data_IF_023915644095
#
_entry.id   IF_023915644095
#
_cell.length_a   1.000
_cell.length_b   1.000
_cell.length_c   1.000
_cell.angle_alpha   90.00
_cell.angle_beta   90.00
_cell.angle_gamma   90.00
#
_symmetry.space_group_name_H-M   'P 1'
#
loop_
_entity.id
_entity.type
_entity.pdbx_description
1 polymer ?
#
# COMPACT_ATOMS: atom_id res chain seq x y z
N UNK A 1 -1.79 0.70 -11.42
CA UNK A 1 -2.23 0.09 -10.64
C UNK A 1 -2.28 -1.56 -10.02
N UNK A 2 -1.83 -2.22 -11.32
CA UNK A 2 -1.94 -3.70 -10.85
C UNK A 2 -0.87 -3.53 -9.54
N UNK A 3 0.68 -2.68 -9.50
CA UNK A 3 1.46 -2.61 -8.48
C UNK A 3 0.44 -2.31 -7.45
N UNK A 4 0.13 -1.45 -7.40
CA UNK A 4 -1.04 -0.89 -6.01
C UNK A 4 -1.53 -2.13 -5.18
N UNK A 5 -2.24 -2.70 -6.35
CA UNK A 5 -2.86 -4.00 -5.51
C UNK A 5 -1.88 -5.01 -4.90
N UNK A 6 -0.55 -5.35 -5.84
CA UNK A 6 0.38 -6.17 -5.32
C UNK A 6 0.67 -5.87 -3.74
N UNK A 7 1.54 -4.53 -3.75
CA UNK A 7 1.62 -3.86 -2.46
C UNK A 7 0.41 -3.91 -1.31
N UNK A 8 -0.90 -4.14 -1.56
CA UNK A 8 -1.85 -3.64 -1.02
C UNK A 8 -2.05 -5.75 -0.30
N UNK A 9 -1.76 -6.49 -0.98
CA UNK A 9 -1.72 -7.83 -0.69
C UNK A 9 -0.64 -7.84 0.42
N UNK A 10 0.14 -7.68 0.53
CA UNK A 10 0.92 -7.88 1.58
C UNK A 10 0.69 -7.15 3.31
N UNK A 11 -0.38 -6.03 3.35
CA UNK A 11 -0.78 -5.94 4.70
C UNK A 11 -2.05 -7.17 4.97
N UNK A 12 -1.84 -8.44 3.95
CA UNK A 12 -3.07 -9.17 4.11
C UNK A 12 -2.82 -9.84 5.54
N UNK A 13 -4.12 -10.44 6.52
CA UNK A 13 -3.68 -10.22 7.79
C UNK A 13 -3.35 -9.76 9.06
N UNK A 14 -2.76 -8.83 8.64
CA UNK A 14 -2.13 -7.64 9.52
C UNK A 14 -2.62 -6.52 10.18
N UNK A 15 -3.89 -6.40 8.87
CA UNK A 15 -4.34 -4.68 9.14
C UNK A 15 -5.88 -4.76 9.65
N UNK A 16 -6.26 -5.94 9.84
CA UNK A 16 -8.09 -6.29 10.21
C UNK A 16 -8.11 -5.25 11.44
N UNK A 17 -9.10 -4.66 11.67
CA UNK A 17 -10.46 -4.84 10.82
C UNK A 17 -9.93 -3.30 9.35
N UNK A 18 -8.75 -3.05 9.88
CA UNK A 18 -8.87 -1.68 8.06
C UNK A 18 -8.25 -2.92 7.19
N UNK A 19 -9.16 -2.13 6.17
CA UNK A 19 -8.42 -3.13 4.37
C UNK A 19 -7.51 -2.70 4.33
N UNK A 20 -7.48 -3.66 3.54
CA UNK A 20 -5.46 -3.48 2.65
C UNK A 20 -5.26 -2.86 1.59
N UNK A 21 -4.14 -1.91 1.90
CA UNK A 21 -4.50 -0.49 0.92
C UNK A 21 -2.64 -0.53 0.19
N UNK A 22 -2.24 -0.31 -0.91
CA UNK A 22 -1.52 0.46 -1.40
C UNK A 22 -1.20 1.46 -2.34
N UNK A 23 -0.42 1.86 -2.53
CA UNK A 23 0.18 3.11 -3.12
C UNK A 23 1.71 2.94 -3.70
N UNK A 24 0.94 4.08 -5.10
CA UNK A 24 2.51 4.17 -5.80
C UNK A 24 2.83 5.69 -6.24
N UNK A 25 3.79 6.14 -6.17
CA UNK A 25 3.92 7.63 -6.97
C UNK A 25 4.67 7.55 -7.84
N UNK A 26 3.69 8.02 -9.50
CA UNK A 26 4.76 8.27 -9.99
C UNK A 26 4.84 9.65 -10.35
N UNK A 27 6.32 10.02 -10.63
CA UNK A 27 6.67 11.38 -11.57
C UNK A 27 7.48 10.86 -12.69
N UNK A 28 7.77 11.65 -13.70
CA UNK A 28 7.54 11.71 -14.93
C UNK A 28 7.68 10.06 -15.54
N UNK A 29 6.79 9.57 -15.27
CA UNK A 29 6.47 8.17 -15.63
C UNK A 29 7.44 6.93 -15.29
N UNK A 30 7.90 7.42 -14.02
CA UNK A 30 8.91 6.24 -12.81
C UNK A 30 8.14 6.21 -11.70
N UNK A 31 8.04 5.39 -11.19
CA UNK A 31 8.06 5.37 -9.65
C UNK A 31 8.84 5.49 -8.87
N UNK A 32 8.57 6.60 -7.65
CA UNK A 32 9.73 7.32 -6.61
C UNK A 32 8.85 6.73 -5.45
N UNK A 33 8.15 6.62 -4.85
CA UNK A 33 7.50 6.09 -3.50
C UNK A 33 6.71 4.61 -3.97
N UNK A 34 6.73 4.05 -2.51
CA UNK A 34 5.67 2.95 -2.86
C UNK A 34 5.29 2.77 -1.51
N UNK A 35 4.21 2.35 -1.00
CA UNK A 35 3.51 2.44 0.40
C UNK A 35 2.23 1.19 0.20
N UNK A 36 2.65 0.56 1.46
CA UNK A 36 1.18 -0.61 1.72
C UNK A 36 0.77 -0.48 3.52
N UNK A 37 -0.34 -0.35 3.71
CA UNK A 37 -0.81 -0.32 4.76
C UNK A 37 0.07 -1.75 5.96
N UNK A 38 0.59 -1.75 7.01
CA UNK A 38 1.37 -2.65 7.12
C UNK A 38 0.56 -3.51 8.22
N UNK A 39 0.19 -2.38 9.47
CA UNK A 39 -0.29 -3.36 10.29
C UNK A 39 -1.29 -2.46 10.92
N UNK A 40 -2.51 -2.90 11.70
CA UNK A 40 -3.90 -2.30 12.03
C UNK A 40 -3.31 -0.94 13.32
N UNK A 41 -3.66 0.02 13.03
CA UNK A 41 -3.38 1.17 14.00
C UNK A 41 -1.55 2.54 13.37
N UNK A 42 -0.72 1.65 12.28
CA UNK A 42 -0.09 2.08 11.70
C UNK A 42 -0.11 3.47 10.35
N UNK A 43 0.42 4.00 10.12
CA UNK A 43 0.72 4.63 9.34
C UNK A 43 -0.55 4.10 7.93
N UNK A 44 -1.14 4.98 7.04
CA UNK A 44 -1.76 4.31 5.72
C UNK A 44 -0.74 4.30 4.78
N UNK A 45 -1.23 3.97 3.22
CA UNK A 45 -0.45 3.67 2.29
C UNK A 45 0.26 4.82 2.02
N UNK A 46 -0.33 5.97 2.05
CA UNK A 46 -0.07 7.19 1.19
C UNK A 46 1.55 8.03 1.82
#
# INVERSE_FOLDING_TARGET
>A
MHRCLELAKQGAGYVVPNPMVGAVLVHDGKIIGEGYHQQYGSPHAE
#
